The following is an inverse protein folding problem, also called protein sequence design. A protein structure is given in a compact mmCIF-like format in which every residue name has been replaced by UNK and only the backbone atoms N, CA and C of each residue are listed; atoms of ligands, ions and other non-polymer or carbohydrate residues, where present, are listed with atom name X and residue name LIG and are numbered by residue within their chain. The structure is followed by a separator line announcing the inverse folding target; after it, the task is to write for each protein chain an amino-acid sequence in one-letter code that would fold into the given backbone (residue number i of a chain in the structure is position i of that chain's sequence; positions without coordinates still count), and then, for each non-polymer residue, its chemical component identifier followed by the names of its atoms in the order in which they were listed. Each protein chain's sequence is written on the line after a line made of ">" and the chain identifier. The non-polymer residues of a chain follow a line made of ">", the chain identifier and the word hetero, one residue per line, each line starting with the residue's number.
data_IF_439982629754
#
_entry.id   IF_439982629754
#
_cell.length_a   1.000
_cell.length_b   1.000
_cell.length_c   1.000
_cell.angle_alpha   90.00
_cell.angle_beta   90.00
_cell.angle_gamma   90.00
#
_symmetry.space_group_name_H-M   'P 1'
#
loop_
_entity.id
_entity.type
_entity.pdbx_description
1 polymer ?
#
# COMPACT_ATOMS: atom_id res chain seq x y z
N UNK A 1 91.32 117.37 -67.16
CA UNK A 1 90.97 119.07 -65.76
C UNK A 1 89.49 118.69 -65.49
N UNK A 2 89.29 118.58 -63.94
CA UNK A 2 90.05 118.12 -62.71
C UNK A 2 89.39 117.79 -61.94
N UNK A 3 90.03 116.95 -60.98
CA UNK A 3 89.25 116.64 -59.44
C UNK A 3 89.41 118.29 -58.64
N UNK A 4 88.71 118.20 -57.65
CA UNK A 4 88.63 117.15 -56.05
C UNK A 4 87.89 116.87 -55.60
N UNK A 5 87.52 115.88 -55.02
CA UNK A 5 87.01 115.41 -54.01
C UNK A 5 86.74 115.92 -52.28
N UNK A 6 85.75 116.14 -51.75
CA UNK A 6 85.51 116.50 -50.28
C UNK A 6 84.06 116.78 -50.40
N UNK A 7 83.40 115.60 -50.17
CA UNK A 7 81.68 115.13 -49.60
C UNK A 7 81.87 113.64 -48.42
N UNK A 8 81.99 112.95 -48.64
CA UNK A 8 81.37 111.44 -47.67
C UNK A 8 82.06 111.90 -46.17
N UNK A 9 82.72 112.77 -45.97
CA UNK A 9 83.00 112.67 -44.23
C UNK A 9 81.89 113.35 -43.43
N UNK A 10 81.27 114.17 -43.87
CA UNK A 10 79.88 114.84 -43.48
C UNK A 10 79.14 113.86 -43.35
N UNK A 11 78.55 113.11 -43.89
CA UNK A 11 77.57 112.33 -44.17
C UNK A 11 77.30 110.75 -43.26
N UNK A 12 78.85 110.34 -43.22
CA UNK A 12 79.22 109.07 -42.22
C UNK A 12 79.04 110.15 -40.52
N UNK A 13 79.52 111.19 -40.16
CA UNK A 13 79.10 111.73 -39.33
C UNK A 13 77.65 111.80 -39.03
N UNK A 14 76.68 112.15 -39.56
CA UNK A 14 75.54 112.41 -39.56
C UNK A 14 74.82 110.75 -39.29
N UNK A 15 74.80 109.83 -39.63
CA UNK A 15 74.42 108.42 -39.69
C UNK A 15 75.17 107.85 -38.51
N UNK A 16 76.07 108.42 -38.20
CA UNK A 16 77.03 107.26 -36.66
C UNK A 16 75.51 107.95 -35.88
N UNK A 17 75.67 109.61 -36.10
CA UNK A 17 74.68 110.59 -35.04
C UNK A 17 73.37 109.35 -34.97
N UNK A 18 72.74 109.41 -35.92
CA UNK A 18 71.59 109.25 -36.33
C UNK A 18 71.81 107.59 -35.32
N UNK A 19 72.41 106.67 -35.73
CA UNK A 19 72.81 105.97 -34.88
C UNK A 19 72.62 105.18 -33.65
N UNK A 20 73.70 106.28 -33.15
CA UNK A 20 73.77 106.98 -31.40
C UNK A 20 72.38 107.04 -30.82
N UNK A 21 71.31 108.18 -31.61
CA UNK A 21 70.57 108.77 -31.07
C UNK A 21 69.53 107.57 -31.17
N UNK A 22 69.57 106.43 -32.14
CA UNK A 22 68.62 105.36 -32.05
C UNK A 22 69.08 104.26 -30.94
N UNK A 23 70.18 103.94 -30.45
CA UNK A 23 70.73 103.03 -29.57
C UNK A 23 70.19 103.84 -28.38
N UNK A 24 70.27 105.07 -28.45
CA UNK A 24 69.73 105.18 -27.11
C UNK A 24 68.31 105.47 -26.41
N UNK A 25 67.60 105.46 -27.63
CA UNK A 25 66.40 105.50 -27.93
C UNK A 25 65.16 104.18 -27.58
N UNK A 26 66.09 103.01 -28.30
CA UNK A 26 66.11 101.75 -27.77
C UNK A 26 66.51 101.68 -26.87
N UNK A 27 67.76 101.45 -26.14
CA UNK A 27 67.94 101.38 -24.45
C UNK A 27 67.07 102.00 -23.35
N UNK A 28 66.86 103.02 -23.62
CA UNK A 28 65.32 103.77 -22.86
C UNK A 28 64.68 103.25 -23.05
N UNK A 29 63.62 102.12 -24.13
CA UNK A 29 62.78 101.55 -24.27
C UNK A 29 62.28 99.98 -23.43
N UNK A 30 63.96 99.79 -23.67
CA UNK A 30 64.25 98.28 -22.96
C UNK A 30 64.00 98.51 -21.81
N UNK A 31 65.01 99.65 -21.10
CA UNK A 31 64.73 99.54 -19.74
C UNK A 31 63.28 99.93 -19.23
N UNK A 32 62.51 100.84 -19.46
CA UNK A 32 61.23 101.06 -19.29
C UNK A 32 60.29 99.85 -19.06
N UNK A 33 60.79 99.09 -20.25
CA UNK A 33 59.97 97.40 -20.21
C UNK A 33 60.51 96.61 -19.01
N UNK A 34 61.83 96.46 -18.97
CA UNK A 34 62.49 95.75 -18.04
C UNK A 34 62.46 96.04 -16.41
N UNK A 35 62.45 97.61 -16.15
CA UNK A 35 61.98 98.36 -14.69
C UNK A 35 60.94 98.47 -14.65
N UNK A 36 59.93 98.52 -15.49
CA UNK A 36 58.05 98.88 -14.67
C UNK A 36 57.71 97.27 -14.27
N UNK A 37 58.17 96.77 -13.67
CA UNK A 37 57.23 95.39 -12.85
C UNK A 37 56.16 96.16 -12.41
N UNK A 38 55.04 95.23 -12.89
CA UNK A 38 53.99 96.39 -12.98
C UNK A 38 53.83 96.49 -11.40
N UNK A 39 53.84 97.54 -10.21
CA UNK A 39 53.05 97.82 -9.51
C UNK A 39 52.27 97.44 -8.93
N UNK A 40 50.95 97.38 -9.68
CA UNK A 40 49.91 97.16 -9.57
C UNK A 40 49.93 95.49 -9.65
N UNK A 41 50.56 94.65 -10.37
CA UNK A 41 50.82 93.63 -9.74
C UNK A 41 51.01 93.14 -8.47
N UNK A 42 51.45 93.83 -7.93
CA UNK A 42 51.62 93.15 -6.32
C UNK A 42 50.49 93.29 -5.43
N UNK A 43 49.45 94.22 -5.88
CA UNK A 43 47.63 94.26 -5.66
C UNK A 43 47.42 92.92 -6.01
N UNK A 44 47.07 92.61 -7.12
CA UNK A 44 46.42 91.86 -8.07
C UNK A 44 46.88 90.48 -7.58
N UNK A 45 47.90 90.48 -7.09
CA UNK A 45 48.85 88.91 -6.15
C UNK A 45 48.27 88.99 -5.53
N UNK A 46 47.96 89.55 -4.69
CA UNK A 46 47.09 89.81 -3.81
C UNK A 46 45.93 89.27 -3.37
N UNK A 47 45.01 89.87 -4.45
CA UNK A 47 43.93 89.46 -4.70
C UNK A 47 43.81 87.57 -5.18
N UNK A 48 44.47 87.21 -6.23
CA UNK A 48 44.29 86.19 -6.67
C UNK A 48 44.94 85.54 -5.94
N UNK A 49 45.59 85.67 -4.74
CA UNK A 49 46.11 84.48 -3.75
C UNK A 49 44.94 84.73 -2.54
N UNK A 50 44.41 85.71 -2.10
CA UNK A 50 42.64 85.66 -1.25
C UNK A 50 41.57 84.73 -2.21
N UNK A 51 41.34 85.17 -3.47
CA UNK A 51 40.66 83.88 -4.10
C UNK A 51 41.26 82.57 -4.45
N UNK A 52 42.20 82.50 -4.47
CA UNK A 52 42.82 81.12 -4.27
C UNK A 52 42.32 80.49 -3.10
N UNK A 53 42.89 81.03 -1.85
CA UNK A 53 42.58 80.54 -0.41
C UNK A 53 40.78 80.55 -0.17
N UNK A 54 39.88 81.09 -0.39
CA UNK A 54 38.90 81.11 -0.41
C UNK A 54 38.50 79.77 -1.30
N UNK A 55 39.03 79.15 -2.37
CA UNK A 55 38.69 78.48 -3.35
C UNK A 55 39.30 77.66 -2.84
N UNK A 56 40.16 77.58 -1.99
CA UNK A 56 41.06 75.86 -1.48
C UNK A 56 40.33 75.78 -0.27
N UNK A 57 39.77 76.54 0.61
CA UNK A 57 38.93 76.70 2.10
C UNK A 57 37.52 76.20 1.13
N UNK A 58 36.91 76.41 0.25
CA UNK A 58 35.76 76.02 -0.49
C UNK A 58 35.55 74.54 -0.47
N UNK A 59 37.00 74.46 -1.58
CA UNK A 59 37.02 72.82 -1.80
C UNK A 59 37.31 72.23 -0.71
N UNK A 60 38.16 72.41 0.52
CA UNK A 60 38.24 71.50 1.67
C UNK A 60 36.88 71.59 2.35
N UNK A 61 36.33 72.39 2.75
CA UNK A 61 34.83 72.22 3.23
C UNK A 61 34.01 70.84 2.38
N UNK A 62 33.53 71.18 1.05
CA UNK A 62 33.21 70.53 0.28
C UNK A 62 33.93 68.89 0.59
N UNK A 63 34.92 68.86 0.54
CA UNK A 63 35.95 67.29 0.22
C UNK A 63 35.12 66.91 2.35
N UNK A 64 35.06 67.60 2.41
CA UNK A 64 35.08 67.33 4.17
C UNK A 64 33.77 66.67 4.17
N UNK A 65 32.62 67.49 3.75
CA UNK A 65 30.95 67.12 3.46
C UNK A 65 30.68 65.65 2.52
N UNK A 66 31.45 65.79 1.28
CA UNK A 66 31.46 64.55 0.56
C UNK A 66 32.04 63.03 1.54
N UNK A 67 33.07 63.70 1.63
CA UNK A 67 34.38 62.00 2.61
C UNK A 67 32.77 61.74 3.82
N UNK A 68 32.11 62.53 4.52
CA UNK A 68 31.27 62.15 5.72
C UNK A 68 29.61 61.69 4.79
N UNK A 69 29.71 61.86 4.17
CA UNK A 69 28.58 61.22 3.26
C UNK A 69 29.15 60.17 2.75
N UNK A 70 30.12 60.31 2.28
CA UNK A 70 30.89 58.27 1.72
C UNK A 70 30.82 57.67 2.69
N UNK A 71 31.31 58.36 4.15
CA UNK A 71 31.20 57.59 5.66
C UNK A 71 29.70 56.87 5.73
N UNK A 72 29.13 57.50 5.58
CA UNK A 72 27.65 57.09 6.38
C UNK A 72 26.72 56.36 5.01
N UNK A 73 27.10 56.38 3.58
CA UNK A 73 26.76 55.54 2.41
C UNK A 73 27.53 54.56 2.89
N UNK A 74 28.99 54.29 3.54
CA UNK A 74 29.67 53.15 3.34
C UNK A 74 29.31 52.24 4.49
N UNK A 75 29.00 52.96 5.62
CA UNK A 75 28.23 52.35 7.30
C UNK A 75 26.69 51.56 6.65
N UNK A 76 26.13 52.55 5.80
CA UNK A 76 24.56 51.87 5.58
C UNK A 76 24.45 50.93 4.86
N UNK A 77 25.44 50.77 4.14
CA UNK A 77 25.96 49.39 2.87
C UNK A 77 26.71 48.37 3.95
N UNK A 78 27.29 48.38 4.91
CA UNK A 78 27.63 47.61 5.70
C UNK A 78 26.20 46.99 6.64
N UNK A 79 25.62 47.63 6.76
CA UNK A 79 24.32 47.72 7.99
C UNK A 79 23.58 46.56 6.88
N UNK A 80 23.38 47.27 6.13
CA UNK A 80 22.40 46.49 4.85
C UNK A 80 23.18 44.18 4.79
N UNK A 81 24.32 44.89 4.18
CA UNK A 81 25.04 43.38 3.80
C UNK A 81 24.84 42.36 4.85
N UNK A 82 25.82 42.98 6.22
CA UNK A 82 25.36 41.86 7.40
C UNK A 82 23.58 42.07 7.68
N UNK A 83 23.12 42.69 7.33
CA UNK A 83 21.52 42.38 7.83
C UNK A 83 21.30 41.18 6.51
N UNK A 84 21.59 41.36 4.95
CA UNK A 84 21.15 40.15 4.78
C UNK A 84 22.22 38.80 4.56
N UNK A 85 23.44 38.99 5.02
CA UNK A 85 23.79 37.71 5.68
C UNK A 85 23.28 37.25 6.97
N UNK A 86 22.35 37.60 7.54
CA UNK A 86 21.57 37.03 9.19
C UNK A 86 20.88 36.46 8.15
N UNK A 87 19.83 37.02 7.53
CA UNK A 87 18.74 36.22 6.80
C UNK A 87 19.31 35.22 5.57
N UNK A 88 20.14 35.53 5.00
CA UNK A 88 20.72 34.22 4.59
C UNK A 88 21.32 33.04 5.65
N UNK A 89 22.00 33.06 6.26
CA UNK A 89 22.29 31.60 7.49
C UNK A 89 20.85 31.87 7.85
N UNK A 90 19.70 32.56 8.82
CA UNK A 90 18.68 31.89 8.81
C UNK A 90 17.77 31.22 8.16
N UNK A 91 18.14 31.20 6.76
CA UNK A 91 17.26 30.72 5.88
C UNK A 91 18.75 29.60 4.94
N UNK A 92 19.30 29.32 5.26
CA UNK A 92 20.40 27.94 5.24
C UNK A 92 20.16 27.22 6.77
N UNK A 93 19.72 27.46 7.53
CA UNK A 93 19.57 26.55 8.87
C UNK A 93 17.86 26.35 8.35
N UNK A 94 16.97 27.17 8.16
CA UNK A 94 16.10 26.57 7.98
C UNK A 94 15.36 25.52 6.94
N UNK A 95 16.43 25.77 5.71
CA UNK A 95 16.69 24.96 4.85
C UNK A 95 17.11 23.36 5.21
N UNK A 96 18.52 23.69 5.66
CA UNK A 96 18.98 22.02 6.72
C UNK A 96 18.29 21.27 7.57
N UNK A 97 17.20 22.38 8.32
CA UNK A 97 16.01 21.63 9.48
C UNK A 97 15.05 20.99 8.38
N UNK A 98 14.85 21.65 7.50
CA UNK A 98 13.38 20.88 6.14
C UNK A 98 13.98 19.41 5.84
N UNK A 99 15.27 19.81 4.99
CA UNK A 99 16.17 18.28 4.68
C UNK A 99 16.47 17.32 5.54
N UNK A 100 16.61 17.51 6.86
CA UNK A 100 16.36 17.21 7.89
C UNK A 100 15.33 16.20 8.15
N UNK A 101 14.70 16.89 8.69
CA UNK A 101 12.96 15.93 8.02
C UNK A 101 12.59 15.13 7.37
N UNK A 102 12.62 16.08 5.87
CA UNK A 102 12.59 15.21 4.46
C UNK A 102 13.10 13.69 4.58
N UNK A 103 14.57 14.02 5.40
CA UNK A 103 15.23 12.60 5.36
C UNK A 103 14.60 11.47 6.31
N UNK A 104 14.07 11.93 7.35
CA UNK A 104 13.54 11.23 7.98
C UNK A 104 12.35 10.64 7.93
N UNK A 105 11.18 11.37 7.34
CA UNK A 105 9.77 11.17 7.06
C UNK A 105 10.35 10.09 5.41
N UNK A 106 11.61 10.08 4.89
CA UNK A 106 11.52 9.14 3.51
C UNK A 106 12.18 7.77 4.68
N UNK A 107 13.12 7.79 5.64
CA UNK A 107 13.30 6.32 6.01
C UNK A 107 12.23 5.96 7.23
N UNK A 108 11.23 6.96 7.73
CA UNK A 108 9.91 6.40 8.31
C UNK A 108 9.14 5.41 6.59
N UNK A 109 9.03 6.20 5.73
CA UNK A 109 8.18 5.79 4.56
C UNK A 109 8.54 4.41 4.33
N UNK A 110 10.04 4.20 3.94
CA UNK A 110 10.79 3.14 3.84
C UNK A 110 10.79 1.75 5.18
N UNK A 111 10.29 2.17 6.11
CA UNK A 111 9.96 0.92 7.24
C UNK A 111 8.60 0.86 6.86
N UNK A 112 7.99 1.50 7.13
CA UNK A 112 6.72 1.41 6.86
C UNK A 112 6.02 0.98 5.62
N UNK A 113 6.68 0.75 4.70
CA UNK A 113 6.64 0.16 3.34
C UNK A 113 6.73 -1.24 3.54
N UNK A 114 8.31 -1.88 4.48
CA UNK A 114 8.65 -3.11 4.71
C UNK A 114 7.44 -3.45 5.32
N UNK A 115 7.18 -3.09 6.26
CA UNK A 115 6.24 -2.94 7.39
C UNK A 115 4.72 -3.87 6.79
N UNK A 116 4.07 -2.78 5.38
CA UNK A 116 3.13 -3.47 4.81
C UNK A 116 3.56 -4.96 3.96
N UNK A 117 4.66 -4.71 3.55
CA UNK A 117 5.12 -6.17 2.38
C UNK A 117 5.18 -7.45 3.69
N UNK A 118 5.80 -7.37 4.75
CA UNK A 118 5.68 -8.13 5.94
C UNK A 118 4.05 -9.00 6.22
N UNK A 119 3.43 -7.76 6.29
CA UNK A 119 2.14 -8.08 6.35
C UNK A 119 1.27 -8.36 5.41
N UNK A 120 1.40 -8.29 4.63
CA UNK A 120 1.12 -9.34 3.10
C UNK A 120 1.64 -10.32 3.38
N UNK A 121 3.06 -10.46 3.68
CA UNK A 121 3.22 -12.12 3.70
C UNK A 121 2.78 -12.89 4.72
N UNK A 122 2.73 -11.99 5.42
CA UNK A 122 1.90 -12.92 6.67
C UNK A 122 0.15 -13.26 6.56
N UNK A 123 -0.46 -12.48 6.13
CA UNK A 123 -1.94 -12.04 4.96
C UNK A 123 -1.44 -14.05 3.90
N UNK A 124 -1.08 -13.89 3.65
CA UNK A 124 -1.04 -15.09 2.25
C UNK A 124 -0.76 -16.00 2.97
N UNK A 125 0.50 -16.54 3.82
CA UNK A 125 0.99 -17.99 4.65
C UNK A 125 -0.32 -17.91 5.70
N UNK A 126 -0.82 -17.15 6.19
CA UNK A 126 -2.81 -17.59 6.91
C UNK A 126 -3.43 -18.02 6.21
N UNK A 127 -4.09 -17.63 4.98
CA UNK A 127 -4.70 -18.18 4.07
C UNK A 127 -4.30 -19.36 3.28
N UNK A 128 -3.21 -19.61 3.00
CA UNK A 128 -2.85 -21.52 2.92
C UNK A 128 -3.09 -22.33 4.08
N UNK A 129 -2.49 -21.61 5.23
CA UNK A 129 -2.63 -22.29 6.44
C UNK A 129 -4.56 -22.62 6.44
N UNK A 130 -5.18 -21.51 6.46
CA UNK A 130 -6.50 -21.61 6.49
C UNK A 130 -7.33 -22.85 5.53
N UNK A 131 -6.83 -22.36 4.39
CA UNK A 131 -7.12 -23.27 3.31
C UNK A 131 -6.49 -25.18 3.58
N UNK A 132 -5.39 -25.32 3.73
CA UNK A 132 -4.54 -26.54 4.38
C UNK A 132 -5.70 -27.32 5.37
N UNK A 133 -5.98 -26.29 6.39
CA UNK A 133 -6.74 -27.15 7.56
C UNK A 133 -8.28 -27.09 7.39
N UNK A 134 -8.85 -26.35 5.99
CA UNK A 134 -10.22 -26.66 5.54
C UNK A 134 -10.30 -27.80 5.02
N UNK A 135 -9.36 -28.17 4.29
CA UNK A 135 -9.10 -29.58 3.18
C UNK A 135 -8.94 -30.06 4.67
N UNK A 136 -8.24 -30.40 5.57
CA UNK A 136 -8.07 -31.64 6.19
C UNK A 136 -9.15 -31.76 7.37
N UNK A 137 -9.86 -31.05 7.45
CA UNK A 137 -11.30 -30.68 8.02
C UNK A 137 -12.82 -31.62 7.13
N UNK A 138 -12.67 -31.22 5.53
CA UNK A 138 -13.31 -32.07 4.81
C UNK A 138 -12.70 -33.33 5.06
N UNK A 139 -11.64 -33.76 5.31
CA UNK A 139 -11.03 -35.42 4.92
C UNK A 139 -11.55 -36.06 5.72
N UNK A 140 -11.55 -35.10 6.79
CA UNK A 140 -12.27 -35.85 8.71
C UNK A 140 -13.80 -36.06 8.73
N UNK A 141 -14.48 -35.44 7.87
CA UNK A 141 -15.74 -35.24 7.67
C UNK A 141 -16.28 -36.35 6.69
N UNK A 142 -15.64 -36.47 5.56
CA UNK A 142 -15.62 -37.62 5.21
C UNK A 142 -14.80 -38.76 6.02
N UNK A 143 -14.13 -39.49 6.09
CA UNK A 143 -13.91 -40.31 7.48
C UNK A 143 -14.83 -41.00 8.33
N UNK A 144 -15.37 -39.54 8.87
CA UNK A 144 -16.49 -39.55 10.43
C UNK A 144 -17.67 -40.47 9.34
N UNK A 145 -18.26 -39.56 7.90
CA UNK A 145 -19.42 -39.97 7.09
C UNK A 145 -19.26 -41.34 6.66
N UNK A 146 -18.06 -42.14 6.21
CA UNK A 146 -18.15 -43.20 5.91
C UNK A 146 -17.75 -44.72 6.83
N UNK A 147 -17.54 -43.87 8.28
CA UNK A 147 -17.51 -44.91 9.62
C UNK A 147 -19.11 -44.78 9.82
N UNK A 148 -19.96 -43.83 10.22
CA UNK A 148 -20.93 -43.96 10.35
C UNK A 148 -22.12 -44.88 9.51
N UNK A 149 -21.87 -44.50 8.06
CA UNK A 149 -22.24 -45.69 7.44
C UNK A 149 -22.26 -47.08 7.60
N UNK A 150 -21.06 -47.40 7.47
CA UNK A 150 -20.25 -48.82 8.78
C UNK A 150 -20.91 -49.29 9.28
N UNK A 151 -20.90 -48.59 10.20
CA UNK A 151 -21.58 -48.70 11.76
C UNK A 151 -23.13 -49.23 11.65
N UNK A 152 -23.66 -48.02 11.13
CA UNK A 152 -25.14 -48.45 10.33
C UNK A 152 -25.36 -49.50 9.48
N UNK A 153 -24.63 -49.70 8.38
CA UNK A 153 -24.68 -51.10 7.83
C UNK A 153 -24.52 -52.58 8.86
N UNK A 154 -23.60 -52.48 9.58
CA UNK A 154 -22.85 -53.79 10.53
C UNK A 154 -24.39 -53.81 11.51
N UNK A 155 -24.93 -52.62 12.17
CA UNK A 155 -25.98 -52.76 12.88
C UNK A 155 -27.37 -53.34 12.18
N UNK A 156 -27.88 -53.05 10.57
CA UNK A 156 -28.46 -53.47 10.14
C UNK A 156 -28.05 -55.58 10.15
N UNK A 157 -27.04 -55.39 9.84
CA UNK A 157 -26.48 -56.92 9.73
C UNK A 157 -26.41 -57.63 10.61
N UNK A 158 -26.35 -57.30 11.59
CA UNK A 158 -26.88 -58.20 13.25
C UNK A 158 -27.82 -58.07 13.56
N UNK A 159 -28.98 -57.05 13.71
CA UNK A 159 -30.60 -57.05 13.14
C UNK A 159 -31.09 -58.53 12.59
N UNK A 160 -30.47 -58.26 10.98
CA UNK A 160 -31.19 -59.73 10.15
C UNK A 160 -30.48 -60.46 10.58
N UNK A 161 -29.14 -60.94 11.13
CA UNK A 161 -28.90 -62.56 11.51
C UNK A 161 -29.61 -62.63 13.02
N UNK A 162 -30.26 -61.66 14.09
CA UNK A 162 -30.66 -62.10 15.04
C UNK A 162 -31.91 -62.70 14.89
N UNK A 163 -32.65 -61.82 13.77
CA UNK A 163 -34.29 -61.88 13.22
C UNK A 163 -33.60 -63.16 12.00
N UNK A 164 -32.72 -63.43 11.75
CA UNK A 164 -32.68 -65.05 11.28
C UNK A 164 -32.60 -66.03 12.16
N UNK A 165 -31.90 -65.81 13.52
CA UNK A 165 -31.82 -66.93 14.48
C UNK A 165 -32.99 -67.28 15.02
N UNK A 166 -33.96 -66.14 15.34
CA UNK A 166 -35.50 -66.50 16.17
C UNK A 166 -36.37 -67.37 15.35
N UNK A 167 -35.68 -66.79 13.72
CA UNK A 167 -36.90 -67.46 12.58
C UNK A 167 -36.39 -69.05 12.95
N UNK A 168 -34.86 -69.29 12.84
CA UNK A 168 -34.07 -70.90 12.95
C UNK A 168 -34.77 -71.45 14.28
N UNK A 169 -34.61 -70.59 14.99
CA UNK A 169 -35.20 -71.23 16.82
C UNK A 169 -36.50 -71.82 16.92
N UNK A 170 -37.39 -70.86 16.04
CA UNK A 170 -38.97 -71.75 15.81
C UNK A 170 -38.91 -72.86 15.00
N UNK A 171 -38.38 -72.97 13.77
CA UNK A 171 -38.20 -73.89 12.65
C UNK A 171 -37.46 -75.13 13.67
N UNK A 172 -36.85 -74.94 14.43
CA UNK A 172 -36.25 -76.34 15.48
C UNK A 172 -37.15 -76.30 16.76
N UNK A 173 -38.13 -75.80 17.09
CA UNK A 173 -39.37 -76.23 17.79
C UNK A 173 -40.35 -77.04 17.17
N UNK A 174 -40.68 -76.36 15.95
CA UNK A 174 -41.77 -77.10 15.04
C UNK A 174 -41.43 -78.38 14.93
N UNK A 175 -40.14 -78.96 14.36
CA UNK A 175 -39.42 -79.68 13.94
C UNK A 175 -39.32 -80.70 15.19
N UNK A 176 -39.15 -80.12 16.33
CA UNK A 176 -38.80 -81.32 17.54
C UNK A 176 -40.73 -81.19 17.74
N UNK A 177 -41.29 -80.65 17.59
CA UNK A 177 -43.11 -80.83 17.71
C UNK A 177 -43.39 -82.03 16.88
N UNK A 178 -43.27 -81.80 15.43
CA UNK A 178 -43.33 -83.13 14.82
C UNK A 178 -42.93 -84.38 14.87
N UNK A 179 -41.35 -84.69 15.35
CA UNK A 179 -40.71 -85.64 15.61
C UNK A 179 -41.42 -86.21 17.09
N UNK A 180 -42.02 -85.27 18.21
CA UNK A 180 -43.15 -86.29 19.12
C UNK A 180 -44.19 -86.85 18.73
N UNK A 181 -44.98 -85.95 18.03
CA UNK A 181 -45.75 -86.53 16.91
C UNK A 181 -45.46 -87.64 15.92
N UNK A 182 -44.88 -88.07 15.75
CA UNK A 182 -43.89 -89.10 14.95
C UNK A 182 -43.62 -90.26 15.74
N UNK A 183 -43.19 -90.18 16.82
CA UNK A 183 -43.20 -91.58 18.10
C UNK A 183 -44.21 -91.56 18.59
N UNK A 184 -44.75 -90.47 18.96
CA UNK A 184 -46.37 -91.24 19.56
C UNK A 184 -46.88 -91.89 18.73
N UNK A 185 -47.65 -91.37 17.45
CA UNK A 185 -48.16 -92.12 16.15
C UNK A 185 -46.87 -93.69 15.88
N UNK A 186 -45.82 -93.99 16.23
CA UNK A 186 -45.17 -94.79 16.14
C UNK A 186 -45.36 -95.76 16.97
N UNK A 187 -45.60 -95.01 18.05
CA UNK A 187 -45.90 -95.72 19.51
C UNK A 187 -47.55 -96.12 19.70
N UNK A 188 -48.02 -95.84 18.65
CA UNK A 188 -50.20 -96.46 18.55
C UNK A 188 -49.50 -97.35 17.78
N UNK A 189 -48.64 -97.27 16.62
CA UNK A 189 -49.01 -98.24 15.56
C UNK A 189 -48.59 -99.66 16.35
N UNK A 190 -47.55 -99.15 16.95
CA UNK A 190 -46.53 -100.26 17.86
C UNK A 190 -47.46 -100.92 18.82
N UNK A 191 -48.36 -100.70 19.27
CA UNK A 191 -49.75 -100.77 20.29
C UNK A 191 -50.51 -101.66 19.88
N UNK A 192 -50.97 -100.83 18.38
CA UNK A 192 -52.24 -101.65 17.16
C UNK A 192 -51.15 -103.02 16.94
N UNK A 193 -50.53 -102.88 16.46
CA UNK A 193 -49.67 -104.17 15.59
C UNK A 193 -49.78 -105.48 16.97
N UNK A 194 -49.14 -104.95 18.11
CA UNK A 194 -48.88 -105.71 19.10
C UNK A 194 -50.80 -106.51 19.53
N UNK A 195 -51.88 -105.88 19.18
CA UNK A 195 -53.13 -106.10 19.80
C UNK A 195 -53.09 -107.09 18.67
N UNK A 196 -53.21 -106.74 17.53
CA UNK A 196 -53.59 -107.70 16.15
C UNK A 196 -52.70 -109.05 16.24
N UNK A 197 -51.51 -109.02 17.18
CA UNK A 197 -51.01 -110.53 16.97
C UNK A 197 -51.48 -110.92 18.39
N UNK A 198 -52.14 -110.47 19.04
CA UNK A 198 -52.54 -111.23 20.52
C UNK A 198 -54.01 -111.83 19.93
N UNK A 199 -54.42 -111.17 19.18
CA UNK A 199 -56.17 -111.61 18.47
C UNK A 199 -55.64 -112.23 17.90
N UNK A 200 -54.77 -112.54 16.91
CA UNK A 200 -54.24 -113.69 15.86
C UNK A 200 -53.98 -115.25 16.90
N UNK A 201 -54.17 -115.16 18.08
CA UNK A 201 -54.46 -116.29 19.07
C UNK A 201 -55.51 -117.03 19.61
N UNK A 202 -56.54 -115.27 19.35
CA UNK A 202 -57.89 -116.12 19.99
C UNK A 202 -59.18 -115.39 19.03
N UNK A 203 -60.26 -116.42 18.47
CA UNK A 203 -61.25 -115.55 17.42
C UNK A 203 -62.71 -116.56 17.45
N UNK A 204 -63.54 -116.12 17.48
CA UNK A 204 -63.69 -114.63 16.78
C UNK A 204 -65.44 -114.14 17.66
N UNK A 205 -65.66 -112.94 17.81
CA UNK A 205 -67.25 -112.59 17.05
C UNK A 205 -67.73 -111.51 16.74
N UNK A 206 -69.20 -111.01 16.11
CA UNK A 206 -69.51 -110.25 14.83
C UNK A 206 -70.10 -109.21 15.91
N UNK A 207 -70.06 -107.77 15.92
CA UNK A 207 -71.91 -107.60 15.28
C UNK A 207 -71.26 -106.23 14.35
N UNK A 208 -73.09 -105.49 14.29
CA UNK A 208 -73.07 -104.09 12.81
C UNK A 208 -72.91 -103.27 13.70
N UNK A 209 -72.71 -101.85 12.58
CA UNK A 209 -73.62 -101.27 11.06
C UNK A 209 -72.55 -99.71 11.20
N UNK A 210 -73.30 -99.37 10.32
CA UNK A 210 -74.11 -98.84 9.22
C UNK A 210 -73.58 -97.14 8.66
N UNK A 211 -73.44 -97.57 7.10
CA UNK A 211 -74.44 -96.50 6.14
C UNK A 211 -72.74 -95.43 6.25
N UNK A 212 -72.59 -94.39 5.28
CA UNK A 212 -73.19 -94.24 3.62
C UNK A 212 -71.93 -93.39 2.87
N UNK A 213 -71.62 -93.77 1.41
CA UNK A 213 -71.03 -93.11 0.35
C UNK A 213 -72.02 -92.17 0.11
N UNK A 214 -71.41 -91.47 -1.21
CA UNK A 214 -70.04 -91.50 -1.89
C UNK A 214 -68.89 -90.02 -2.32
N UNK A 215 -68.05 -91.20 -2.79
CA UNK A 215 -66.88 -89.28 -3.76
C UNK A 215 -67.41 -89.50 -5.42
N UNK A 216 -66.94 -87.85 -5.97
CA UNK A 216 -65.44 -88.41 -6.33
C UNK A 216 -64.75 -86.54 -6.23
N UNK A 217 -63.62 -86.68 -6.95
CA UNK A 217 -62.76 -85.38 -7.02
C UNK A 217 -62.68 -84.89 -9.10
N UNK A 218 -62.20 -84.60 -9.76
CA UNK A 218 -60.46 -83.94 -9.67
C UNK A 218 -60.48 -81.99 -9.87
N UNK A 219 -59.08 -82.20 -10.41
CA UNK A 219 -58.45 -80.91 -11.08
C UNK A 219 -58.12 -80.04 -9.58
N UNK A 220 -56.88 -79.76 -9.80
CA UNK A 220 -55.42 -79.28 -10.96
C UNK A 220 -56.11 -78.27 -11.67
N UNK A 221 -55.31 -77.03 -11.01
CA UNK A 221 -53.96 -76.73 -12.37
C UNK A 221 -53.07 -75.25 -11.36
N UNK A 222 -52.64 -74.96 -12.22
CA UNK A 222 -51.24 -73.79 -12.03
C UNK A 222 -51.76 -72.89 -11.61
N UNK A 223 -50.69 -72.47 -10.35
CA UNK A 223 -50.12 -70.92 -10.45
C UNK A 223 -50.12 -69.70 -11.36
N UNK A 224 -50.85 -68.17 -10.90
CA UNK A 224 -49.57 -67.76 -11.21
C UNK A 224 -49.34 -66.84 -10.59
N UNK A 225 -48.50 -65.18 -10.45
CA UNK A 225 -47.86 -64.84 -9.38
C UNK A 225 -48.63 -63.34 -9.64
N UNK A 226 -49.06 -62.57 -8.75
CA UNK A 226 -49.34 -61.29 -8.73
C UNK A 226 -49.32 -60.65 -7.31
N UNK A 227 -49.13 -59.25 -6.97
CA UNK A 227 -48.34 -58.62 -7.81
C UNK A 227 -48.70 -57.04 -7.00
N UNK A 228 -47.57 -56.14 -7.16
CA UNK A 228 -48.00 -54.62 -6.55
C UNK A 228 -48.58 -54.57 -5.61
N UNK A 229 -47.96 -53.33 -5.06
CA UNK A 229 -46.83 -52.07 -5.47
C UNK A 229 -45.26 -52.13 -4.66
N UNK A 230 -44.48 -51.84 -5.39
CA UNK A 230 -44.16 -50.25 -6.37
C UNK A 230 -44.92 -49.21 -5.82
N UNK A 231 -43.97 -48.88 -4.17
CA UNK A 231 -43.87 -47.33 -4.13
C UNK A 231 -42.52 -46.36 -4.55
N UNK A 232 -42.70 -45.33 -5.02
CA UNK A 232 -42.19 -44.24 -5.31
C UNK A 232 -40.68 -44.25 -4.68
N UNK A 233 -39.92 -44.20 -5.87
CA UNK A 233 -39.23 -42.89 -6.83
C UNK A 233 -39.03 -41.95 -5.89
N UNK A 234 -37.97 -41.31 -6.48
CA UNK A 234 -37.31 -40.04 -6.24
C UNK A 234 -38.17 -39.05 -6.05
N UNK A 235 -38.03 -38.28 -4.76
CA UNK A 235 -38.33 -36.75 -4.56
C UNK A 235 -37.06 -35.83 -3.73
N UNK A 236 -36.35 -35.69 -4.53
CA UNK A 236 -35.39 -34.78 -4.34
C UNK A 236 -35.90 -33.21 -4.83
N UNK A 237 -36.05 -32.59 -3.00
CA UNK A 237 -36.59 -31.17 -3.10
C UNK A 237 -36.38 -30.98 -1.93
N UNK A 238 -35.59 -29.31 -2.43
CA UNK A 238 -34.90 -28.51 -1.59
C UNK A 238 -35.18 -28.10 -0.08
N UNK A 239 -34.89 -28.64 1.05
CA UNK A 239 -35.53 -27.98 2.50
C UNK A 239 -34.62 -27.33 3.05
N UNK A 240 -34.50 -25.96 2.11
CA UNK A 240 -34.62 -24.41 1.98
C UNK A 240 -35.09 -23.84 3.95
N UNK A 241 -34.47 -24.16 4.96
CA UNK A 241 -35.82 -23.73 6.18
C UNK A 241 -34.23 -22.80 6.43
N UNK A 242 -33.70 -21.55 6.56
CA UNK A 242 -33.69 -20.33 7.64
C UNK A 242 -32.75 -20.69 8.53
N UNK A 243 -31.67 -20.12 8.72
CA UNK A 243 -30.91 -19.54 9.91
C UNK A 243 -31.34 -18.04 9.80
N UNK A 244 -32.09 -17.18 10.34
CA UNK A 244 -31.86 -15.69 10.49
C UNK A 244 -30.75 -15.43 11.19
N UNK A 245 -29.95 -15.04 10.81
CA UNK A 245 -29.24 -13.99 11.98
C UNK A 245 -28.95 -12.70 11.25
N UNK A 246 -29.85 -11.81 12.32
CA UNK A 246 -29.53 -10.24 12.29
C UNK A 246 -28.26 -9.81 12.21
N UNK A 247 -27.79 -8.99 11.17
CA UNK A 247 -26.36 -8.33 11.27
C UNK A 247 -26.98 -7.20 10.58
N UNK A 248 -27.35 -5.91 11.38
CA UNK A 248 -27.51 -4.60 11.00
C UNK A 248 -26.00 -4.45 11.06
N UNK A 249 -25.19 -3.94 10.73
CA UNK A 249 -23.79 -3.53 10.04
C UNK A 249 -24.86 -2.17 9.56
N UNK A 250 -24.32 -0.81 9.58
CA UNK A 250 -24.45 0.09 8.64
C UNK A 250 -23.14 0.69 8.06
N UNK A 251 -23.56 -0.25 6.45
CA UNK A 251 -22.41 0.18 5.33
C UNK A 251 -22.33 1.23 4.92
N UNK A 252 -21.89 2.65 5.26
CA UNK A 252 -22.31 3.70 4.90
C UNK A 252 -21.79 3.99 3.30
N UNK A 253 -22.59 3.94 2.29
CA UNK A 253 -22.28 4.52 0.77
C UNK A 253 -21.16 5.64 0.93
N UNK A 254 -20.33 5.71 1.59
CA UNK A 254 -19.04 6.34 1.33
C UNK A 254 -18.31 5.68 0.11
N UNK A 255 -18.74 6.40 -1.21
CA UNK A 255 -18.04 6.47 -2.47
C UNK A 255 -16.15 6.63 -2.24
N UNK A 256 -15.91 6.14 -1.02
CA UNK A 256 -14.20 5.85 -2.07
C UNK A 256 -13.49 5.48 -2.58
N UNK A 257 -13.03 6.11 -3.54
CA UNK A 257 -11.90 5.97 -4.53
C UNK A 257 -10.55 5.20 -3.63
N UNK A 258 -10.03 4.29 -4.01
CA UNK A 258 -9.20 3.48 -3.78
C UNK A 258 -8.17 4.17 -4.67
N UNK A 259 -7.54 5.64 -4.15
CA UNK A 259 -6.49 6.30 -4.30
C UNK A 259 -5.31 6.04 -3.43
N UNK A 260 -4.55 6.08 -4.69
CA UNK A 260 -3.16 5.15 -3.81
C UNK A 260 -2.33 5.80 -2.30
N UNK A 261 -2.04 4.80 -1.07
CA UNK A 261 -1.71 5.20 0.10
C UNK A 261 -0.19 5.91 0.19
N UNK A 262 0.31 5.75 -0.94
CA UNK A 262 1.00 6.55 -0.79
C UNK A 262 0.94 8.02 -1.19
N UNK A 263 -0.41 8.49 -1.71
CA UNK A 263 -0.55 9.64 -1.55
C UNK A 263 -0.84 10.61 -0.23
N UNK A 264 -1.80 9.72 0.41
CA UNK A 264 -1.81 10.40 1.73
C UNK A 264 -0.73 9.97 2.52
N UNK A 265 0.32 9.42 2.55
CA UNK A 265 1.27 10.05 4.11
C UNK A 265 1.81 11.10 3.38
N UNK A 266 2.43 11.58 2.37
CA UNK A 266 3.00 12.35 1.66
C UNK A 266 2.64 14.04 2.20
N UNK A 267 1.21 13.78 2.31
CA UNK A 267 0.88 14.92 2.86
C UNK A 267 0.42 15.39 4.25
N UNK A 268 1.03 14.75 4.99
CA UNK A 268 1.36 14.52 6.34
C UNK A 268 2.82 15.09 7.03
N UNK A 269 3.52 15.20 6.68
CA UNK A 269 4.84 15.62 6.48
C UNK A 269 5.31 17.25 6.16
N UNK A 270 4.47 17.66 5.70
CA UNK A 270 4.34 19.18 5.50
C UNK A 270 2.96 20.26 6.19
N UNK A 271 2.84 19.27 7.33
CA UNK A 271 1.79 20.28 7.89
C UNK A 271 2.48 20.65 9.38
N UNK A 272 3.48 20.30 9.49
CA UNK A 272 4.38 20.67 11.10
C UNK A 272 5.27 21.74 11.33
#
# INVERSE_FOLDING_TARGET
>A
MADPAKSSQTAKNVVIALLSLWSIISLIVIVVWSTSPDLKSSAQCRTELQDATEKLEGVKVVCRKDKVALEEQVEAEREKQDKQRAEILMLLGNLNATNHTLEECRQENLVLQANVSVLQENIEALRQTEANLTAQIGLQEDQIDALEQNVTQAAHETEACASLRVAAESQMLAAQSQNRACESRKQFLDKKLLKCTQEDSEAPQQTQQKQNPPTPTPSSDAAPLSGIPALMLLGLGEAATCRSTASTVVQDEGGGAWTDPMTAVQTSCLRT
#
